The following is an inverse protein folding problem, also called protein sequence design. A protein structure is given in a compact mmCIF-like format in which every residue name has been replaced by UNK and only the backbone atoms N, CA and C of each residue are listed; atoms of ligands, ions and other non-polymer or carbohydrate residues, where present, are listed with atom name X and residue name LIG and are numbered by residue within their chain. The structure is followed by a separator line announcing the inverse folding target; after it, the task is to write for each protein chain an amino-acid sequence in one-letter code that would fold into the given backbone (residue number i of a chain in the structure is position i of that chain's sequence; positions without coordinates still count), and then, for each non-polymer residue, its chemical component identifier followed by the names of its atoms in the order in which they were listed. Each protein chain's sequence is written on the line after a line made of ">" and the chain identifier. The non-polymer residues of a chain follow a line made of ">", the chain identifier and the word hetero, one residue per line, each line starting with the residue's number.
data_IF_957931840907
#
_entry.id   IF_957931840907
#
_cell.length_a   1.000
_cell.length_b   1.000
_cell.length_c   1.000
_cell.angle_alpha   90.00
_cell.angle_beta   90.00
_cell.angle_gamma   90.00
#
_symmetry.space_group_name_H-M   'P 1'
#
loop_
_entity.id
_entity.type
_entity.pdbx_description
1 polymer ?
#
# COMPACT_ATOMS: atom_id res chain seq x y z
N UNK A 1 6.09 36.72 -36.59
CA UNK A 1 4.62 36.28 -35.94
C UNK A 1 5.37 35.03 -35.50
N UNK A 2 5.54 34.49 -34.59
CA UNK A 2 5.86 32.68 -33.79
C UNK A 2 4.77 32.16 -33.60
N UNK A 3 4.91 31.10 -34.06
CA UNK A 3 3.44 29.89 -33.79
C UNK A 3 4.40 29.01 -32.75
N UNK A 4 4.01 29.26 -31.89
CA UNK A 4 4.53 28.80 -30.61
C UNK A 4 3.71 27.25 -31.22
N UNK A 5 4.35 26.01 -31.41
CA UNK A 5 3.64 24.47 -31.62
C UNK A 5 3.50 23.80 -29.91
N UNK A 6 2.61 23.92 -29.39
CA UNK A 6 1.75 23.09 -28.27
C UNK A 6 1.79 21.45 -29.07
N UNK A 7 3.13 20.70 -28.72
CA UNK A 7 3.22 19.11 -28.21
C UNK A 7 2.33 19.35 -26.98
N UNK A 8 0.87 18.52 -27.36
CA UNK A 8 0.44 17.90 -26.82
C UNK A 8 0.83 16.64 -27.02
N UNK A 9 1.68 15.67 -26.00
CA UNK A 9 1.78 14.29 -26.25
C UNK A 9 0.57 13.56 -25.54
N UNK A 10 -0.55 13.39 -26.35
CA UNK A 10 -1.46 12.03 -25.72
C UNK A 10 -0.48 10.90 -25.46
N UNK A 11 -0.16 10.40 -24.67
CA UNK A 11 0.21 8.99 -24.58
C UNK A 11 -0.84 7.48 -25.03
N UNK A 12 -0.98 7.91 -26.32
CA UNK A 12 -1.81 6.51 -26.54
C UNK A 12 -0.83 5.33 -26.87
N UNK A 13 -0.91 4.48 -25.66
CA UNK A 13 0.00 3.05 -26.11
C UNK A 13 -0.44 2.45 -26.55
N UNK A 14 -0.31 2.12 -27.77
CA UNK A 14 -0.48 1.52 -28.82
C UNK A 14 0.47 -0.34 -28.36
N UNK A 15 -0.86 -0.62 -27.67
CA UNK A 15 -0.22 -2.41 -27.43
C UNK A 15 -0.51 -2.80 -28.85
N UNK A 16 0.14 -3.08 -29.44
CA UNK A 16 0.55 -4.30 -30.55
C UNK A 16 1.07 -5.63 -30.05
N UNK A 17 -0.04 -6.23 -29.83
CA UNK A 17 0.05 -7.66 -29.44
C UNK A 17 0.55 -8.90 -30.46
N UNK A 18 1.65 -8.63 -30.44
CA UNK A 18 2.86 -9.89 -31.56
C UNK A 18 2.62 -10.76 -30.38
N UNK A 19 2.10 -11.92 -30.11
CA UNK A 19 2.44 -12.98 -29.16
C UNK A 19 3.93 -13.27 -28.62
N UNK A 20 4.37 -12.70 -27.92
CA UNK A 20 5.48 -12.46 -27.24
C UNK A 20 5.70 -12.66 -25.74
N UNK A 21 6.12 -13.90 -24.75
CA UNK A 21 5.72 -13.73 -23.47
C UNK A 21 6.38 -12.88 -22.93
N UNK A 22 5.62 -11.87 -22.84
CA UNK A 22 6.25 -10.50 -21.63
C UNK A 22 7.05 -11.64 -20.63
N UNK A 23 8.17 -11.39 -20.39
CA UNK A 23 9.13 -11.65 -18.99
C UNK A 23 8.67 -11.49 -17.85
N UNK A 24 8.01 -11.66 -16.76
CA UNK A 24 7.94 -11.47 -15.17
C UNK A 24 9.04 -9.84 -14.99
N UNK A 25 9.20 -9.33 -15.72
CA UNK A 25 9.93 -8.03 -15.24
C UNK A 25 8.55 -6.80 -14.91
N UNK A 26 8.73 -6.52 -14.19
CA UNK A 26 8.06 -5.09 -13.43
C UNK A 26 8.26 -4.07 -14.37
N UNK A 27 6.54 -3.15 -14.58
CA UNK A 27 6.45 -2.35 -15.29
C UNK A 27 7.01 -1.21 -13.90
N UNK A 28 8.12 -0.46 -14.90
CA UNK A 28 8.02 1.22 -13.80
C UNK A 28 8.03 2.54 -14.50
N UNK A 29 7.63 3.13 -13.32
CA UNK A 29 7.42 4.71 -13.72
C UNK A 29 7.88 5.70 -12.64
N UNK A 30 7.89 6.71 -13.90
CA UNK A 30 9.27 7.61 -12.89
C UNK A 30 8.74 9.48 -12.76
N UNK A 31 8.91 9.64 -11.53
CA UNK A 31 8.69 11.41 -11.52
C UNK A 31 9.45 12.30 -12.34
N UNK A 32 9.00 13.19 -12.52
CA UNK A 32 9.89 14.40 -13.55
C UNK A 32 11.27 14.80 -13.46
N UNK A 33 11.40 14.57 -11.64
CA UNK A 33 12.92 14.60 -11.52
C UNK A 33 14.15 13.32 -11.99
N UNK A 34 13.56 12.35 -12.64
CA UNK A 34 13.91 11.57 -12.80
C UNK A 34 13.88 10.00 -11.36
N UNK A 35 13.41 10.29 -10.48
CA UNK A 35 13.38 9.29 -9.46
C UNK A 35 12.32 8.13 -10.14
N UNK A 36 12.20 6.74 -9.44
CA UNK A 36 11.51 5.85 -9.38
C UNK A 36 10.27 6.60 -8.96
N UNK A 37 8.89 6.20 -9.35
CA UNK A 37 7.42 6.26 -8.75
C UNK A 37 6.98 4.92 -8.63
N UNK A 38 6.77 4.46 -9.58
CA UNK A 38 6.27 2.84 -9.40
C UNK A 38 6.80 1.76 -9.92
N UNK A 39 6.74 0.98 -9.11
CA UNK A 39 7.06 -0.73 -9.83
C UNK A 39 6.19 -2.00 -9.44
N UNK A 40 5.45 -2.02 -10.48
CA UNK A 40 4.24 -3.42 -10.49
C UNK A 40 4.50 -4.21 -11.40
N UNK A 41 4.09 -5.64 -10.70
CA UNK A 41 4.37 -6.93 -10.79
C UNK A 41 2.99 -7.20 -12.31
N UNK A 42 3.02 -8.05 -12.73
CA UNK A 42 1.61 -8.15 -13.82
C UNK A 42 1.87 -9.74 -14.18
N UNK A 43 1.10 -10.69 -14.08
CA UNK A 43 1.10 -11.79 -14.38
C UNK A 43 -0.57 -11.82 -15.03
N UNK A 44 -0.35 -12.61 -16.50
CA UNK A 44 -1.60 -12.88 -17.19
C UNK A 44 -2.86 -11.22 -17.60
N UNK A 45 -2.10 -10.31 -17.65
CA UNK A 45 -2.69 -8.79 -17.29
C UNK A 45 -3.35 -8.38 -16.02
N UNK A 46 -3.03 -9.48 -15.35
CA UNK A 46 -3.90 -9.03 -13.64
C UNK A 46 -2.17 -8.70 -12.73
N UNK A 47 -2.90 -8.04 -11.53
CA UNK A 47 -1.87 -7.68 -10.60
C UNK A 47 -1.04 -8.95 -9.87
N UNK A 48 0.14 -9.18 -10.10
CA UNK A 48 0.50 -10.46 -9.61
C UNK A 48 1.72 -10.16 -8.59
N UNK A 49 2.31 -10.39 -7.45
CA UNK A 49 3.28 -10.36 -6.89
C UNK A 49 3.22 -8.65 -6.16
N UNK A 50 4.65 -8.02 -6.25
CA UNK A 50 4.65 -6.93 -5.53
C UNK A 50 4.78 -5.26 -6.27
N UNK A 51 3.59 -4.58 -5.68
CA UNK A 51 3.73 -3.34 -6.15
C UNK A 51 4.35 -2.16 -4.85
N UNK A 52 4.93 -1.63 -5.62
CA UNK A 52 5.84 -0.62 -4.38
C UNK A 52 5.83 0.91 -5.32
N UNK A 53 5.46 1.79 -4.37
CA UNK A 53 5.27 3.20 -4.97
C UNK A 53 6.63 3.68 -3.70
N UNK A 54 7.14 5.20 -4.32
CA UNK A 54 8.01 5.80 -4.16
C UNK A 54 7.29 7.22 -3.99
N UNK A 55 7.53 8.13 -2.75
CA UNK A 55 7.86 9.30 -3.05
C UNK A 55 9.05 9.97 -4.16
N UNK A 56 8.68 11.54 -4.69
CA UNK A 56 9.41 12.05 -5.36
C UNK A 56 10.81 12.13 -4.58
N UNK A 57 10.97 11.98 -3.36
CA UNK A 57 12.52 11.90 -2.40
C UNK A 57 13.42 10.61 -2.48
N UNK A 58 12.33 9.84 -3.34
CA UNK A 58 12.97 7.79 -3.36
C UNK A 58 12.43 7.48 -1.92
N UNK A 59 11.90 7.92 -1.13
CA UNK A 59 11.29 6.93 -0.08
C UNK A 59 10.33 6.89 -0.24
N UNK A 60 10.41 5.34 0.14
CA UNK A 60 9.11 4.62 0.09
C UNK A 60 7.58 5.01 0.28
N UNK A 61 6.77 5.03 -0.54
CA UNK A 61 5.00 5.68 -0.23
C UNK A 61 4.34 4.20 0.62
N UNK A 62 4.12 3.16 -0.54
CA UNK A 62 3.58 1.87 -0.31
C UNK A 62 4.70 0.81 -0.88
N UNK A 63 3.95 -0.08 -0.23
CA UNK A 63 4.30 -1.18 -0.60
C UNK A 63 3.23 -2.56 -0.72
N UNK A 64 2.28 -2.81 -1.41
CA UNK A 64 1.30 -3.87 -1.07
C UNK A 64 1.43 -5.19 -2.30
N UNK A 65 1.27 -6.57 -1.70
CA UNK A 65 1.23 -7.69 -2.28
C UNK A 65 -0.30 -7.80 -3.36
N UNK A 66 -0.33 -8.71 -3.90
CA UNK A 66 -1.37 -8.88 -5.06
C UNK A 66 -1.22 -10.27 -5.32
N UNK A 67 -2.53 -10.63 -5.60
CA UNK A 67 -2.62 -11.75 -6.63
C UNK A 67 -3.92 -12.20 -6.70
N UNK A 68 -3.42 -11.93 -8.31
CA UNK A 68 -5.26 -12.17 -9.30
C UNK A 68 -5.98 -10.95 -9.02
N UNK A 69 -5.44 -9.82 -9.15
CA UNK A 69 -5.95 -8.14 -8.51
C UNK A 69 -6.43 -7.92 -7.30
N UNK A 70 -6.49 -8.92 -6.51
CA UNK A 70 -6.42 -9.01 -5.22
C UNK A 70 -5.77 -8.98 -4.27
N UNK A 71 -5.58 -7.53 -3.11
CA UNK A 71 -4.83 -7.76 -2.37
C UNK A 71 -4.29 -9.29 -1.46
N UNK A 72 -3.15 -9.59 -1.45
CA UNK A 72 -3.57 -10.68 -0.79
C UNK A 72 -1.40 -10.51 0.31
N UNK A 73 -1.80 -10.71 1.69
CA UNK A 73 -0.09 -10.64 2.37
C UNK A 73 -0.49 -8.95 3.31
N UNK A 74 0.76 -8.57 3.14
CA UNK A 74 1.24 -7.14 3.63
C UNK A 74 0.70 -6.26 2.72
N UNK A 75 0.26 -5.24 3.11
CA UNK A 75 0.06 -4.15 2.60
C UNK A 75 0.47 -2.86 3.54
N UNK A 76 1.44 -2.05 3.06
CA UNK A 76 2.40 -0.98 4.24
C UNK A 76 2.71 0.30 3.78
N UNK A 77 2.42 0.74 4.15
CA UNK A 77 2.34 2.42 4.09
C UNK A 77 3.29 3.01 4.96
N UNK A 78 4.15 4.42 4.44
CA UNK A 78 5.38 5.21 4.83
C UNK A 78 5.03 6.94 4.62
N UNK A 79 5.64 7.53 5.45
CA UNK A 79 5.34 8.79 6.05
C UNK A 79 6.46 9.18 4.78
N UNK A 80 6.08 10.63 4.13
CA UNK A 80 7.08 11.12 3.26
C UNK A 80 9.12 11.32 4.53
N UNK A 81 8.23 11.13 5.58
CA UNK A 81 9.66 11.16 6.44
C UNK A 81 10.67 10.07 6.37
N UNK A 82 10.13 8.81 5.38
CA UNK A 82 10.18 7.47 5.39
C UNK A 82 9.55 6.39 6.73
N UNK A 83 9.24 6.90 7.47
CA UNK A 83 8.62 6.11 8.63
C UNK A 83 7.74 5.34 8.15
N UNK A 84 7.20 4.06 9.10
CA UNK A 84 6.02 3.69 8.84
C UNK A 84 4.89 4.45 9.21
N UNK A 85 3.72 3.92 8.52
CA UNK A 85 2.58 5.10 8.59
C UNK A 85 1.53 3.78 8.84
N UNK A 86 1.41 2.42 8.32
CA UNK A 86 0.53 1.79 8.88
C UNK A 86 1.13 0.44 8.51
N UNK A 87 0.87 -0.84 9.18
CA UNK A 87 1.10 -1.99 8.03
C UNK A 87 -0.28 -3.42 8.42
N UNK A 88 -0.79 -3.73 7.66
CA UNK A 88 -2.03 -4.19 6.79
C UNK A 88 -2.11 -5.54 6.54
N UNK A 89 -2.79 -6.32 7.29
CA UNK A 89 -2.70 -7.93 6.41
C UNK A 89 -4.39 -8.03 5.41
N UNK A 90 -4.09 -8.60 4.65
CA UNK A 90 -4.66 -8.69 3.70
C UNK A 90 -5.38 -10.34 3.25
N UNK A 91 -6.50 -10.57 2.93
CA UNK A 91 -6.63 -12.02 2.09
C UNK A 91 -8.00 -11.64 1.23
N UNK A 92 -7.21 -11.72 0.05
CA UNK A 92 -8.52 -11.42 -0.74
C UNK A 92 -9.21 -10.18 -1.11
N UNK A 93 -8.78 -9.22 -0.89
CA UNK A 93 -9.35 -7.94 -0.51
C UNK A 93 -9.88 -7.37 1.02
N UNK A 94 -9.72 -8.65 1.93
CA UNK A 94 -10.39 -8.34 2.85
C UNK A 94 -9.12 -8.34 3.90
N UNK A 95 -9.66 -7.25 4.83
CA UNK A 95 -8.67 -7.07 6.16
C UNK A 95 -8.53 -8.42 7.04
N UNK A 96 -7.69 -9.47 6.80
CA UNK A 96 -7.59 -10.93 7.51
C UNK A 96 -5.86 -10.44 8.13
N UNK A 97 -6.13 -10.44 9.76
CA UNK A 97 -5.13 -10.20 10.43
C UNK A 97 -4.64 -9.17 11.38
N UNK A 98 -3.47 -9.13 11.48
CA UNK A 98 -3.24 -8.08 12.45
C UNK A 98 -2.72 -6.41 11.74
N UNK A 99 -3.39 -5.07 12.29
CA UNK A 99 -3.04 -4.12 11.59
C UNK A 99 -2.19 -3.16 12.81
N UNK A 100 -1.26 -2.70 12.00
CA UNK A 100 -0.45 -2.00 13.34
C UNK A 100 -0.45 -0.39 12.58
N UNK A 101 -0.77 0.39 13.65
CA UNK A 101 -0.75 2.27 13.07
C UNK A 101 0.52 2.77 14.03
N UNK A 102 1.14 4.04 13.23
CA UNK A 102 1.91 4.74 13.94
C UNK A 102 2.15 5.87 13.56
N UNK A 103 2.40 6.68 14.69
CA UNK A 103 2.51 8.43 14.69
C UNK A 103 3.96 8.77 13.51
N UNK A 104 3.85 9.63 12.60
CA UNK A 104 4.69 10.63 12.19
C UNK A 104 6.04 10.61 12.80
N UNK A 105 6.27 10.73 14.08
CA UNK A 105 7.05 10.65 14.89
C UNK A 105 8.49 9.35 14.98
N UNK A 106 7.05 8.16 14.72
CA UNK A 106 7.78 7.07 14.65
C UNK A 106 7.16 6.26 16.01
N UNK A 107 6.54 6.12 16.97
CA UNK A 107 5.75 5.84 18.00
C UNK A 107 4.50 5.06 17.44
N UNK A 108 4.35 3.92 18.10
CA UNK A 108 3.21 3.12 18.10
C UNK A 108 1.88 4.20 18.12
N UNK A 109 0.74 4.03 17.32
CA UNK A 109 -0.63 4.58 17.56
C UNK A 109 -1.69 3.63 17.72
N UNK A 110 -1.31 2.39 17.08
CA UNK A 110 -2.63 1.58 17.54
C UNK A 110 -2.16 0.08 17.18
N UNK A 111 -2.52 -1.26 17.81
CA UNK A 111 -2.80 -2.51 16.89
C UNK A 111 -4.02 -2.56 17.17
N UNK A 112 -4.39 -3.56 16.14
CA UNK A 112 -5.73 -4.42 16.53
C UNK A 112 -5.48 -5.14 15.35
N UNK A 113 -6.79 -6.31 15.55
CA UNK A 113 -6.64 -7.84 14.85
C UNK A 113 -7.57 -8.01 14.12
N UNK A 114 -8.16 -8.21 12.99
CA UNK A 114 -9.38 -8.50 12.22
C UNK A 114 -9.14 -9.71 11.84
N UNK A 115 -10.20 -10.41 11.67
CA UNK A 115 -10.94 -11.78 11.06
C UNK A 115 -11.86 -11.42 9.76
N UNK A 116 -11.85 -11.72 9.06
CA UNK A 116 -12.62 -11.88 7.55
C UNK A 116 -13.26 -10.02 7.67
N UNK A 117 -12.41 -9.24 7.82
CA UNK A 117 -12.68 -7.63 8.11
C UNK A 117 -13.73 -7.29 9.02
N UNK A 118 -14.03 -8.09 9.76
CA UNK A 118 -14.19 -8.05 11.41
C UNK A 118 -13.42 -7.50 12.72
N UNK A 119 -13.42 -7.38 13.29
CA UNK A 119 -12.26 -6.41 14.29
C UNK A 119 -12.67 -7.95 15.53
N UNK A 120 -11.50 -8.57 15.95
CA UNK A 120 -11.89 -9.57 16.69
C UNK A 120 -10.21 -9.80 17.49
N UNK A 121 -10.31 -9.67 18.34
CA UNK A 121 -8.92 -9.80 19.34
C UNK A 121 -8.66 -8.61 19.87
N UNK A 122 -7.87 -8.17 20.21
CA UNK A 122 -7.06 -7.23 21.48
C UNK A 122 -6.90 -5.92 20.50
N UNK A 123 -7.24 -4.79 20.86
CA UNK A 123 -7.04 -3.52 20.79
C UNK A 123 -5.95 -3.02 21.55
N UNK A 124 -5.45 -1.94 21.26
CA UNK A 124 -4.29 -0.91 22.15
C UNK A 124 -4.23 0.26 21.05
N UNK A 125 -4.31 1.20 22.14
CA UNK A 125 -4.11 2.45 21.57
C UNK A 125 -3.08 3.14 22.13
N UNK A 126 -1.87 3.91 21.51
CA UNK A 126 -1.28 5.21 22.72
C UNK A 126 -0.92 6.28 22.14
N UNK A 127 -0.87 7.65 23.27
CA UNK A 127 -0.50 8.89 22.54
C UNK A 127 0.39 8.78 21.89
N UNK A 128 1.06 10.07 21.39
CA UNK A 128 2.10 10.55 21.08
C UNK A 128 3.14 10.69 21.67
N UNK A 129 3.06 10.41 23.29
CA UNK A 129 4.44 10.64 24.25
C UNK A 129 4.52 8.84 24.10
N UNK A 130 3.48 7.98 23.62
CA UNK A 130 3.68 6.28 24.01
C UNK A 130 2.74 5.99 25.36
N UNK A 131 2.88 6.85 26.17
CA UNK A 131 1.19 6.05 26.98
C UNK A 131 0.12 5.33 26.35
N UNK A 132 -0.26 3.96 27.23
CA UNK A 132 -1.34 3.20 26.86
C UNK A 132 -2.25 4.37 27.27
N UNK A 133 -3.24 4.49 25.90
CA UNK A 133 -4.81 5.02 26.13
C UNK A 133 -5.87 4.62 25.89
N UNK A 134 -5.79 3.27 25.84
CA UNK A 134 -6.95 2.03 25.43
C UNK A 134 -6.19 0.80 25.36
N UNK A 135 -7.11 -0.34 25.93
CA UNK A 135 -7.17 -1.41 25.95
C UNK A 135 -8.26 -2.14 25.70
N UNK A 136 -9.01 -2.74 24.97
CA UNK A 136 -10.03 -3.68 24.82
C UNK A 136 -9.88 -5.14 24.24
N UNK A 137 -10.70 -5.71 24.11
CA UNK A 137 -11.13 -6.96 23.31
C UNK A 137 -12.65 -6.98 22.87
N UNK A 138 -11.93 -7.14 21.48
CA UNK A 138 -13.54 -7.48 20.47
C UNK A 138 -13.66 -8.85 20.07
N UNK A 139 -14.57 -8.96 20.00
CA UNK A 139 -15.61 -10.43 19.82
C UNK A 139 -16.53 -10.03 18.14
N UNK A 140 -16.79 -10.45 17.11
CA UNK A 140 -17.34 -10.36 15.99
C UNK A 140 -17.73 -8.64 15.80
N UNK A 141 -16.54 -7.86 16.08
CA UNK A 141 -16.87 -6.03 16.03
C UNK A 141 -17.46 -5.57 17.10
N UNK A 142 -17.73 -6.16 18.24
CA UNK A 142 -18.13 -5.87 19.42
C UNK A 142 -17.19 -5.36 20.69
N UNK A 143 -17.18 -4.34 21.55
CA UNK A 143 -15.96 -4.82 22.75
C UNK A 143 -16.44 -5.23 23.48
N UNK A 144 -15.64 -6.46 24.09
CA UNK A 144 -16.37 -7.41 25.31
C UNK A 144 -15.86 -6.19 26.63
N UNK A 145 -17.24 -6.04 27.12
CA UNK A 145 -17.31 -5.03 28.36
C UNK A 145 -17.15 -6.20 29.28
N UNK A 146 -16.02 -6.17 30.20
CA UNK A 146 -15.82 -6.70 31.78
C UNK A 146 -16.08 -5.83 32.98
#
# INVERSE_FOLDING_TARGET
>A
MNKTLTFLLSLTFLFLFSGSVYGDEPIKTYWKNGNLMNETQYKDEKLEGKETWWWANSKKSSETHWKNDKKEGLDKIWYKNGRKKHIKHYKNDVLDGMVTEWYSSGKKKSTSHYTNGIENGFRKEWNEDGKLTYQGNFVDGNEEIK
#
